data_IF_842893305296
#
_entry.id   IF_842893305296
#
_cell.length_a   1.000
_cell.length_b   1.000
_cell.length_c   1.000
_cell.angle_alpha   90.00
_cell.angle_beta   90.00
_cell.angle_gamma   90.00
#
_symmetry.space_group_name_H-M   'P 1'
#
loop_
_entity.id
_entity.type
_entity.pdbx_description
1 polymer ?
#
# COMPACT_ATOMS: atom_id res chain seq x y z
N UNK A 1 -17.42 3.42 -8.76
CA UNK A 1 -16.73 3.98 -7.56
C UNK A 1 -15.26 4.33 -7.51
N UNK A 2 -15.07 4.81 -6.67
CA UNK A 2 -13.35 4.95 -6.43
C UNK A 2 -13.20 4.89 -4.98
N UNK A 3 -12.18 4.27 -4.72
CA UNK A 3 -11.76 3.68 -3.19
C UNK A 3 -10.79 4.96 -3.09
N UNK A 4 -10.40 5.60 -1.82
CA UNK A 4 -9.20 6.51 -2.25
C UNK A 4 -9.08 6.22 -0.21
N UNK A 5 -7.61 5.76 -0.51
CA UNK A 5 -7.18 5.40 0.97
C UNK A 5 -6.24 6.19 1.03
N UNK A 6 -5.75 7.04 2.19
CA UNK A 6 -4.54 7.92 2.63
C UNK A 6 -3.47 6.90 3.15
N UNK A 7 -2.47 7.22 3.03
CA UNK A 7 -1.39 5.88 3.48
C UNK A 7 -1.23 6.47 5.15
N UNK A 8 -0.82 5.87 6.12
CA UNK A 8 -0.06 5.97 7.42
C UNK A 8 0.90 5.49 7.59
N UNK A 9 2.11 6.36 7.45
CA UNK A 9 3.87 5.46 7.65
C UNK A 9 3.60 4.98 8.82
N UNK A 10 3.39 5.78 10.07
CA UNK A 10 3.24 4.94 11.91
C UNK A 10 2.35 3.94 11.65
N UNK A 11 1.78 3.15 10.49
CA UNK A 11 1.17 1.95 11.10
C UNK A 11 2.00 0.51 10.11
N UNK A 12 3.07 1.27 9.55
CA UNK A 12 4.02 0.41 8.69
C UNK A 12 5.04 0.29 9.55
N UNK A 13 5.42 -0.39 10.68
CA UNK A 13 6.82 -0.14 11.31
C UNK A 13 7.53 -1.64 10.91
N UNK A 14 6.61 -2.59 10.26
CA UNK A 14 7.78 -3.83 10.40
C UNK A 14 6.32 -5.04 9.26
N UNK A 15 6.44 -6.32 8.81
CA UNK A 15 6.14 -6.72 8.24
C UNK A 15 4.43 -7.25 8.64
N UNK A 16 4.28 -7.56 10.06
CA UNK A 16 3.00 -7.75 10.96
C UNK A 16 2.35 -6.41 10.68
N UNK A 17 2.45 -5.17 11.22
CA UNK A 17 1.80 -4.38 11.35
C UNK A 17 1.24 -3.04 9.85
N UNK A 18 2.19 -3.56 9.19
CA UNK A 18 2.67 -3.56 7.46
C UNK A 18 1.01 -4.31 7.30
N UNK A 19 1.20 -5.75 7.31
CA UNK A 19 -0.18 -6.50 6.70
C UNK A 19 -1.27 -6.13 7.12
N UNK A 20 -1.38 -6.32 9.12
CA UNK A 20 -2.51 -5.90 9.29
C UNK A 20 -3.00 -4.42 9.11
N UNK A 21 -2.85 -3.22 8.81
CA UNK A 21 -2.82 -2.33 7.90
C UNK A 21 -3.27 -2.24 6.78
N UNK A 22 -2.73 -3.28 5.52
CA UNK A 22 -2.66 -3.40 4.56
C UNK A 22 -4.20 -4.22 3.98
N UNK A 23 -4.46 -5.32 5.32
CA UNK A 23 -5.59 -6.00 4.77
C UNK A 23 -6.97 -4.96 5.54
N UNK A 24 -6.92 -4.18 6.59
CA UNK A 24 -7.61 -3.20 7.02
C UNK A 24 -8.52 -2.68 5.79
N UNK A 25 -7.08 -1.91 4.92
CA UNK A 25 -7.91 -0.53 4.28
C UNK A 25 -7.81 -1.53 2.57
N UNK A 26 -7.92 -2.48 2.39
CA UNK A 26 -8.14 -3.26 0.91
C UNK A 26 -8.97 -4.51 0.93
N UNK A 27 -9.15 -4.55 2.58
CA UNK A 27 -10.36 -5.87 2.94
C UNK A 27 -9.83 -6.90 1.67
N UNK A 28 -8.56 -7.62 2.31
CA UNK A 28 -7.94 -8.62 1.47
C UNK A 28 -8.61 -9.76 1.95
N UNK A 29 -8.37 -11.06 0.94
CA UNK A 29 -9.38 -12.12 1.27
C UNK A 29 -8.20 -13.16 2.20
N UNK A 30 -8.55 -13.41 3.29
CA UNK A 30 -7.88 -14.83 3.51
C UNK A 30 -7.11 -15.21 3.51
N UNK A 31 -6.65 -15.48 2.29
CA UNK A 31 -5.15 -16.07 1.75
C UNK A 31 -4.43 -14.87 1.94
N UNK A 32 -4.28 -13.60 2.49
CA UNK A 32 -3.35 -13.04 1.85
C UNK A 32 -1.87 -13.03 2.95
N UNK A 33 -1.17 -13.41 2.12
CA UNK A 33 0.39 -14.31 2.73
C UNK A 33 1.18 -13.73 3.76
N UNK A 34 0.47 -12.36 4.23
CA UNK A 34 1.14 -11.25 4.81
C UNK A 34 2.62 -10.93 4.81
N UNK A 35 3.05 -10.51 3.72
CA UNK A 35 4.19 -10.16 3.27
C UNK A 35 3.84 -9.63 1.89
N UNK A 36 5.43 -8.80 1.81
CA UNK A 36 5.72 -7.73 0.63
C UNK A 36 5.04 -8.15 -0.87
N UNK A 37 5.58 -9.72 -1.35
CA UNK A 37 5.44 -10.72 -2.67
C UNK A 37 3.72 -10.33 -2.95
N UNK A 38 3.23 -11.06 -1.42
CA UNK A 38 1.55 -11.16 -1.68
C UNK A 38 0.91 -10.00 -1.48
N UNK A 39 1.60 -8.76 -1.15
CA UNK A 39 0.78 -7.55 -1.15
C UNK A 39 0.62 -7.10 -2.46
N UNK A 40 2.43 -7.36 -3.60
CA UNK A 40 2.31 -7.03 -4.60
C UNK A 40 0.85 -8.48 -5.84
N UNK A 41 0.77 -9.38 -5.30
CA UNK A 41 -0.20 -10.08 -6.36
C UNK A 41 -1.15 -9.61 -6.13
N UNK A 42 -1.84 -9.46 -4.77
CA UNK A 42 -3.22 -8.68 -4.48
C UNK A 42 -3.34 -7.45 -5.01
N UNK A 43 -2.47 -6.49 -5.39
CA UNK A 43 -2.57 -5.20 -5.82
C UNK A 43 -2.59 -5.66 -7.49
N UNK A 44 -2.00 -6.21 -7.87
CA UNK A 44 -2.31 -6.70 -9.26
C UNK A 44 -3.34 -7.10 -9.85
N UNK A 45 -4.11 -7.62 -8.84
CA UNK A 45 -5.80 -8.12 -9.12
C UNK A 45 -6.49 -7.25 -8.61
N UNK A 46 -6.62 -6.19 -8.40
CA UNK A 46 -7.04 -5.39 -8.33
C UNK A 46 -7.75 -4.63 -9.39
N UNK A 47 -9.30 -4.79 -9.45
CA UNK A 47 -9.96 -4.28 -10.88
C UNK A 47 -10.80 -2.59 -10.20
N UNK A 48 -10.58 -2.55 -9.19
CA UNK A 48 -11.75 -1.14 -8.72
C UNK A 48 -10.60 0.04 -8.82
N UNK A 49 -11.11 0.91 -8.94
CA UNK A 49 -10.10 2.00 -8.91
C UNK A 49 -9.75 2.65 -7.68
N UNK A 50 -8.26 2.87 -7.11
CA UNK A 50 -8.22 3.02 -5.56
C UNK A 50 -7.02 3.61 -6.12
N UNK A 51 -7.52 4.92 -5.49
CA UNK A 51 -6.22 6.17 -5.45
C UNK A 51 -5.81 6.01 -3.75
N UNK A 52 -4.46 5.88 -4.06
CA UNK A 52 -3.17 5.60 -2.27
C UNK A 52 -3.12 7.55 -2.34
N UNK A 53 -3.36 8.03 -1.73
CA UNK A 53 -3.19 9.52 -0.87
C UNK A 53 -1.74 9.31 -0.23
N UNK A 54 -0.37 10.23 -0.59
CA UNK A 54 0.49 10.27 0.28
C UNK A 54 0.43 11.40 0.67
N UNK A 55 0.10 12.67 1.66
CA UNK A 55 0.83 13.70 2.22
C UNK A 55 2.70 13.60 2.62
N UNK A 56 3.08 14.61 2.63
CA UNK A 56 4.60 14.97 2.32
C UNK A 56 4.90 14.59 3.68
N UNK A 57 4.51 14.93 4.85
CA UNK A 57 5.02 14.13 6.36
C UNK A 57 5.06 12.75 6.51
N UNK A 58 3.94 11.68 5.71
CA UNK A 58 3.56 10.56 5.52
C UNK A 58 4.87 9.99 4.57
N UNK A 59 5.53 10.47 3.38
CA UNK A 59 6.39 10.63 2.61
C UNK A 59 7.68 10.51 3.47
N UNK A 60 7.84 11.83 4.36
CA UNK A 60 9.21 12.18 4.72
C UNK A 60 9.21 10.92 5.98
N UNK A 61 8.50 10.74 6.83
CA UNK A 61 8.33 8.97 7.57
C UNK A 61 8.83 8.00 6.73
N UNK A 62 8.32 7.92 5.66
CA UNK A 62 8.28 6.14 5.01
C UNK A 62 10.24 6.58 4.85
N UNK A 63 10.62 7.25 3.83
CA UNK A 63 11.77 7.12 3.77
C UNK A 63 13.15 7.12 5.25
N UNK A 64 12.36 7.34 5.98
CA UNK A 64 13.39 7.47 7.16
C UNK A 64 13.09 6.01 7.66
N UNK A 65 12.21 4.74 7.15
CA UNK A 65 12.11 3.74 8.22
C UNK A 65 11.90 2.42 6.89
N UNK A 66 13.25 1.65 6.61
CA UNK A 66 13.54 0.81 5.64
C UNK A 66 12.30 -0.04 4.97
N UNK A 67 11.68 -0.71 5.91
CA UNK A 67 10.24 -1.41 5.68
C UNK A 67 9.33 -0.59 5.18
N UNK A 68 9.24 0.44 5.54
CA UNK A 68 8.08 1.46 5.06
C UNK A 68 8.10 1.77 3.68
N UNK A 69 9.34 1.92 3.74
CA UNK A 69 10.12 2.05 2.31
C UNK A 69 9.80 0.95 1.13
N UNK A 70 10.25 0.31 1.23
CA UNK A 70 9.89 -1.21 0.84
C UNK A 70 8.52 -1.23 0.39
N UNK A 71 7.53 -0.72 1.24
CA UNK A 71 6.21 -1.23 1.06
C UNK A 71 5.41 0.13 0.22
N UNK A 72 6.20 1.25 0.06
CA UNK A 72 6.19 2.25 -0.65
C UNK A 72 6.47 1.91 -2.51
N UNK A 73 7.51 1.23 -2.43
CA UNK A 73 7.96 0.75 -3.29
C UNK A 73 7.14 -0.17 -4.27
N UNK A 74 6.37 -0.80 -3.49
CA UNK A 74 5.28 -2.25 -3.71
C UNK A 74 4.19 -1.49 -3.93
N UNK A 75 3.91 -0.68 -4.01
CA UNK A 75 2.64 0.32 -3.75
C UNK A 75 2.74 0.89 -5.75
N UNK A 76 4.16 1.83 -5.65
CA UNK A 76 4.45 2.40 -6.79
C UNK A 76 4.63 1.05 -7.96
N UNK A 77 5.48 -0.06 -7.96
CA UNK A 77 5.59 -0.57 -8.79
C UNK A 77 4.32 -1.22 -9.26
N UNK A 78 3.13 -1.55 -8.33
CA UNK A 78 1.73 -1.78 -8.95
C UNK A 78 0.78 -1.33 -9.12
N UNK A 79 1.13 -0.13 -9.20
CA UNK A 79 0.54 1.36 -9.78
C UNK A 79 1.59 1.61 -11.17
N UNK A 80 2.31 1.16 -11.41
CA UNK A 80 3.34 1.31 -13.22
C UNK A 80 2.47 -0.26 -13.95
N UNK A 81 2.15 -0.95 -13.06
CA UNK A 81 1.74 -2.38 -13.58
C UNK A 81 0.12 -2.44 -13.98
N UNK A 82 -0.64 -1.80 -12.83
CA UNK A 82 -1.93 -1.91 -12.59
C UNK A 82 -2.41 -0.28 -12.70
N UNK A 83 -3.24 -0.12 -13.90
CA UNK A 83 -4.25 1.10 -14.09
C UNK A 83 -5.61 1.70 -13.22
N UNK A 84 -5.82 0.47 -12.64
CA UNK A 84 -6.74 0.98 -11.69
C UNK A 84 -5.96 1.64 -10.23
N UNK A 85 -4.64 1.36 -10.15
CA UNK A 85 -4.18 1.87 -8.28
C UNK A 85 -3.41 3.39 -9.01
N UNK A 86 -3.84 4.06 -7.95
CA UNK A 86 -3.38 5.32 -8.65
C UNK A 86 -2.89 5.94 -7.30
N UNK A 87 -1.38 6.66 -7.82
CA UNK A 87 -0.59 7.02 -5.56
C UNK A 87 -0.64 8.48 -6.54
N UNK A 88 -0.88 9.46 -5.12
CA UNK A 88 -1.11 10.73 -5.26
C UNK A 88 -0.65 11.35 -4.28
N UNK A 89 0.48 12.48 -4.54
CA UNK A 89 1.02 13.06 -3.49
C UNK A 89 -0.07 14.17 -3.19
N UNK A 90 -0.32 14.64 -1.74
CA UNK A 90 -1.00 15.74 -1.15
C UNK A 90 -0.83 16.86 -0.59
#
# INVERSE_FOLDING_TARGET
MTDTIRLDADRIKDKESMAAYMDEIFCFPEYFGRNLDALADLLSEVETETVIEIDHLNLAKICLSDYAYKTLKVLINAAEDNHCIVIRLI
#
